data_IF_310820010325
#
_entry.id   IF_310820010325
#
_cell.length_a   1.000
_cell.length_b   1.000
_cell.length_c   1.000
_cell.angle_alpha   90.00
_cell.angle_beta   90.00
_cell.angle_gamma   90.00
#
_symmetry.space_group_name_H-M   'P 1'
#
loop_
_entity.id
_entity.type
_entity.pdbx_description
1 polymer ?
#
# COMPACT_ATOMS: atom_id res chain seq x y z
N UNK A 1 23.38 11.67 101.10
CA UNK A 1 23.70 12.85 101.35
C UNK A 1 23.20 13.69 100.28
N UNK A 2 22.69 14.60 100.17
CA UNK A 2 22.41 15.90 99.94
C UNK A 2 22.79 16.16 98.39
N UNK A 3 22.31 16.47 97.26
CA UNK A 3 22.59 17.78 96.48
C UNK A 3 21.52 18.27 95.84
N UNK A 4 21.42 19.30 95.88
CA UNK A 4 20.17 19.95 95.21
C UNK A 4 19.96 19.99 93.55
N UNK A 5 19.05 20.57 92.66
CA UNK A 5 18.53 20.65 91.61
C UNK A 5 18.81 22.15 92.21
N UNK A 6 19.11 22.32 90.48
CA UNK A 6 18.80 23.89 89.63
C UNK A 6 17.78 23.80 88.44
N UNK A 7 16.96 24.18 88.13
CA UNK A 7 16.19 24.14 87.82
C UNK A 7 16.18 25.55 86.96
N UNK A 8 16.86 25.84 85.54
CA UNK A 8 16.71 27.28 84.89
C UNK A 8 15.50 27.30 83.63
N UNK A 9 14.58 27.88 83.68
CA UNK A 9 13.23 27.99 83.04
C UNK A 9 14.02 28.67 81.66
N UNK A 10 13.70 27.72 80.65
CA UNK A 10 13.81 28.81 79.32
C UNK A 10 12.40 28.98 78.93
N UNK A 11 12.36 30.28 78.56
CA UNK A 11 10.83 30.57 77.71
C UNK A 11 10.82 30.14 76.76
N UNK A 12 10.14 29.88 75.96
CA UNK A 12 9.91 29.34 74.66
C UNK A 12 9.13 30.52 74.29
N UNK A 13 9.86 31.15 73.44
CA UNK A 13 8.84 32.26 72.47
C UNK A 13 8.59 31.38 70.94
N UNK A 14 7.05 31.02 70.98
CA UNK A 14 6.62 31.09 69.58
C UNK A 14 6.16 31.71 68.65
N UNK A 15 7.42 31.49 67.62
CA UNK A 15 7.58 32.47 66.36
C UNK A 15 6.48 32.14 65.42
N UNK A 16 5.79 32.58 65.23
CA UNK A 16 4.10 32.44 64.33
C UNK A 16 5.22 32.69 62.87
N UNK A 17 5.32 31.63 61.86
CA UNK A 17 5.77 31.25 61.00
C UNK A 17 4.44 31.71 60.03
N UNK A 18 4.00 32.61 59.13
CA UNK A 18 3.48 33.05 58.24
C UNK A 18 3.78 32.13 57.16
N UNK A 19 3.25 31.24 56.73
CA UNK A 19 3.19 30.28 55.45
C UNK A 19 2.93 31.03 54.06
N UNK A 20 4.12 30.95 53.56
CA UNK A 20 3.88 31.48 52.25
C UNK A 20 3.73 30.34 51.34
N UNK A 21 2.08 30.29 51.56
CA UNK A 21 1.79 29.58 50.28
C UNK A 21 1.63 29.69 48.85
N UNK A 22 2.82 29.24 48.33
CA UNK A 22 3.23 29.14 47.10
C UNK A 22 2.56 28.62 45.93
N UNK A 23 1.47 29.21 45.56
CA UNK A 23 0.50 28.68 44.61
C UNK A 23 1.08 28.68 43.44
N UNK A 24 1.85 27.18 42.84
CA UNK A 24 2.49 26.91 41.58
C UNK A 24 1.10 26.91 41.01
N UNK A 25 1.40 28.52 40.10
CA UNK A 25 0.33 28.23 38.73
C UNK A 25 0.75 27.08 37.72
N UNK A 26 -0.01 26.42 37.50
CA UNK A 26 -0.17 25.04 36.38
C UNK A 26 0.18 26.13 35.12
N UNK A 27 1.69 25.35 34.63
CA UNK A 27 2.01 25.63 33.38
C UNK A 27 0.41 26.07 32.64
N UNK A 28 0.90 26.80 31.42
CA UNK A 28 -0.54 27.24 30.72
C UNK A 28 -0.40 25.81 29.85
N UNK A 29 -1.85 25.74 29.45
CA UNK A 29 -1.75 24.77 28.34
C UNK A 29 -0.68 24.82 27.09
N UNK A 30 0.19 24.07 26.77
CA UNK A 30 1.09 24.33 25.81
C UNK A 30 -0.15 24.41 24.64
N UNK A 31 0.25 25.62 23.65
CA UNK A 31 -0.85 26.13 22.57
C UNK A 31 -0.49 24.83 21.48
N UNK A 32 -1.74 24.30 21.73
CA UNK A 32 -1.96 23.14 20.46
C UNK A 32 -1.82 23.47 19.09
N UNK A 33 -0.77 23.68 18.11
CA UNK A 33 -0.14 24.90 17.03
C UNK A 33 -1.45 23.88 15.93
N UNK A 34 -2.50 24.91 15.93
CA UNK A 34 -4.00 24.27 15.24
C UNK A 34 -3.31 24.40 13.74
N UNK A 35 -3.08 22.77 12.92
CA UNK A 35 -2.67 22.73 11.88
C UNK A 35 -3.67 23.10 10.74
N UNK A 36 -3.49 24.27 9.94
CA UNK A 36 -4.44 24.69 9.66
C UNK A 36 -4.04 23.88 8.08
N UNK A 37 -5.49 23.66 7.53
CA UNK A 37 -5.52 22.75 6.08
C UNK A 37 -7.48 22.56 5.76
N UNK A 38 -7.59 22.07 4.88
CA UNK A 38 -8.85 21.57 4.55
C UNK A 38 -9.43 19.87 4.48
N UNK A 39 -10.36 19.66 4.02
CA UNK A 39 -11.01 18.16 4.01
C UNK A 39 -11.22 17.58 2.65
N UNK A 40 -10.52 16.74 2.13
CA UNK A 40 -10.55 16.29 1.23
C UNK A 40 -11.70 15.00 1.18
N UNK A 41 -12.85 14.89 -0.12
CA UNK A 41 -13.91 13.85 0.21
C UNK A 41 -13.12 12.88 -0.46
N UNK A 42 -13.19 11.76 -0.23
CA UNK A 42 -12.80 10.46 -1.18
C UNK A 42 -13.14 9.96 -2.13
N UNK A 43 -12.81 10.02 -3.40
CA UNK A 43 -13.85 10.22 -4.48
C UNK A 43 -13.44 7.97 -5.08
N UNK A 44 -14.03 7.33 -6.07
CA UNK A 44 -13.79 5.98 -6.64
C UNK A 44 -12.94 5.95 -7.05
N UNK A 45 -11.96 5.28 -6.91
CA UNK A 45 -10.71 5.00 -7.46
C UNK A 45 -9.86 5.63 -6.80
N UNK A 46 -9.66 6.93 -5.63
CA UNK A 46 -8.74 7.20 -4.32
C UNK A 46 -8.17 6.37 -3.26
N UNK A 47 -7.15 6.10 -3.35
CA UNK A 47 -6.47 6.05 -2.07
C UNK A 47 -5.51 6.66 -1.22
N UNK A 48 -5.35 6.37 -0.17
CA UNK A 48 -4.69 7.30 1.12
C UNK A 48 -3.49 8.13 0.74
N UNK A 49 -2.77 6.64 -0.31
CA UNK A 49 -1.53 7.15 -1.03
C UNK A 49 -1.71 8.19 -2.30
N UNK A 50 -2.77 8.34 -3.17
CA UNK A 50 -3.00 8.90 -4.05
C UNK A 50 -3.31 10.35 -4.05
N UNK A 51 -4.49 10.44 -2.98
CA UNK A 51 -4.04 11.58 -1.96
C UNK A 51 -3.31 12.45 -1.52
N UNK A 52 -1.92 11.63 -1.04
CA UNK A 52 -0.99 12.18 -0.54
C UNK A 52 -0.08 12.51 -1.38
N UNK A 53 -0.09 11.80 -2.91
CA UNK A 53 0.83 12.01 -4.01
C UNK A 53 0.01 13.57 -4.46
N UNK A 54 -0.83 13.92 -4.34
CA UNK A 54 -1.54 14.87 -5.47
C UNK A 54 -1.62 16.42 -4.29
N UNK A 55 -1.16 16.03 -3.13
CA UNK A 55 -1.71 17.29 -1.70
C UNK A 55 -0.18 17.32 -1.83
N UNK A 56 1.63 16.74 -1.95
CA UNK A 56 2.45 16.23 -1.24
C UNK A 56 2.49 16.08 -0.09
N UNK A 57 1.91 14.97 0.43
CA UNK A 57 1.91 14.84 1.53
C UNK A 57 1.90 13.74 2.04
N UNK A 58 2.93 12.90 2.76
CA UNK A 58 3.17 11.83 2.74
C UNK A 58 2.11 11.17 3.47
N UNK A 59 1.38 10.02 2.88
CA UNK A 59 -0.04 9.17 3.36
C UNK A 59 0.61 8.54 4.41
N UNK A 60 1.09 8.35 5.24
CA UNK A 60 1.77 7.83 6.29
C UNK A 60 1.10 9.14 7.86
N UNK A 61 1.55 9.99 7.22
CA UNK A 61 0.90 10.87 8.14
C UNK A 61 -0.22 12.17 7.34
N UNK A 62 -0.77 11.20 6.44
CA UNK A 62 -2.42 11.35 6.52
C UNK A 62 -3.38 10.67 7.44
N UNK A 63 -2.65 9.52 7.28
CA UNK A 63 -3.45 8.28 8.08
C UNK A 63 -3.43 8.59 9.48
N UNK A 64 -1.84 9.15 10.27
CA UNK A 64 -1.69 9.47 11.73
C UNK A 64 -2.69 10.84 12.04
N UNK A 65 -2.40 12.07 11.18
CA UNK A 65 -3.72 12.92 11.21
C UNK A 65 -4.91 12.89 11.12
N UNK A 66 -5.43 11.87 10.47
CA UNK A 66 -7.10 11.14 10.04
C UNK A 66 -7.53 10.04 11.28
N UNK A 67 -6.15 9.48 12.20
CA UNK A 67 -6.88 7.79 12.95
C UNK A 67 -7.05 6.95 11.97
N UNK A 68 -6.49 7.33 10.60
CA UNK A 68 -6.71 5.92 9.49
C UNK A 68 -5.47 5.07 10.18
N UNK A 69 -6.00 3.24 10.97
CA UNK A 69 -5.59 2.66 11.26
C UNK A 69 -5.10 1.77 9.66
N UNK A 70 -5.67 1.56 9.16
CA UNK A 70 -5.39 0.94 7.85
C UNK A 70 -6.10 1.87 6.36
N UNK A 71 -4.75 2.08 5.89
CA UNK A 71 -4.87 2.99 4.58
C UNK A 71 -5.45 2.26 3.53
N UNK A 72 -5.67 1.24 3.30
CA UNK A 72 -6.19 0.38 2.57
C UNK A 72 -7.98 -0.14 2.67
N UNK A 73 -8.07 0.98 3.50
CA UNK A 73 -9.89 0.41 3.89
C UNK A 73 -10.39 2.32 4.02
N UNK A 74 -9.87 2.84 3.20
CA UNK A 74 -10.34 4.20 3.33
C UNK A 74 -11.98 4.29 2.34
N UNK A 75 -12.77 4.58 2.43
CA UNK A 75 -13.84 4.42 1.60
C UNK A 75 -14.66 5.63 1.03
N UNK A 76 -15.46 5.54 0.03
CA UNK A 76 -15.94 6.53 -1.09
C UNK A 76 -16.96 7.24 -0.01
N UNK A 77 -16.58 8.79 -0.26
CA UNK A 77 -17.78 9.75 0.67
C UNK A 77 -16.79 9.43 1.90
N UNK A 78 -15.50 9.21 2.37
CA UNK A 78 -15.14 9.22 4.10
C UNK A 78 -14.06 10.68 3.71
N UNK A 79 -14.07 11.37 4.91
CA UNK A 79 -13.58 12.84 4.67
C UNK A 79 -12.11 13.06 5.17
N UNK A 80 -11.28 13.39 4.83
CA UNK A 80 -9.22 13.04 4.51
C UNK A 80 -9.11 14.83 5.19
N UNK A 81 -8.53 14.78 6.19
CA UNK A 81 -7.73 16.19 6.66
C UNK A 81 -6.45 16.22 5.97
N UNK A 82 -6.46 16.83 4.88
CA UNK A 82 -5.21 17.41 4.55
C UNK A 82 -4.25 18.78 5.39
N UNK A 83 -3.39 18.08 5.53
CA UNK A 83 -2.64 19.41 6.53
C UNK A 83 -2.09 20.60 5.25
N UNK A 84 -1.77 21.81 5.21
CA UNK A 84 -1.13 22.82 4.79
C UNK A 84 -2.23 22.77 3.50
N UNK A 85 -3.61 21.97 3.07
CA UNK A 85 -3.76 22.30 1.83
C UNK A 85 -5.18 23.58 1.86
N UNK A 86 -4.76 24.43 0.75
CA UNK A 86 -6.04 25.60 0.78
C UNK A 86 -7.00 25.11 -0.06
N UNK A 87 -7.12 24.32 -1.25
CA UNK A 87 -7.64 24.11 -2.05
C UNK A 87 -7.53 22.90 -2.64
N UNK A 88 -8.78 22.31 -2.96
CA UNK A 88 -9.03 20.65 -3.54
C UNK A 88 -8.24 20.94 -4.64
N UNK A 89 -7.10 19.17 -4.86
CA UNK A 89 -6.22 18.99 -6.07
C UNK A 89 -7.24 17.94 -6.99
N UNK A 90 -7.25 18.11 -7.53
CA UNK A 90 -7.62 17.06 -8.70
C UNK A 90 -6.79 15.43 -8.21
N UNK A 91 -7.11 14.21 -7.66
CA UNK A 91 -6.41 12.88 -7.45
C UNK A 91 -6.34 12.55 -8.38
N UNK A 92 -5.32 12.20 -9.17
CA UNK A 92 -4.60 11.47 -10.43
C UNK A 92 -5.32 10.01 -10.36
N UNK A 93 -6.34 9.63 -10.35
CA UNK A 93 -7.29 8.27 -10.38
C UNK A 93 -6.78 7.41 -11.82
N UNK A 94 -5.56 6.94 -11.43
CA UNK A 94 -5.41 5.97 -12.62
C UNK A 94 -5.99 4.65 -12.78
N UNK A 95 -7.44 5.09 -13.63
CA UNK A 95 -8.42 3.88 -14.25
C UNK A 95 -7.92 3.82 -15.59
N UNK A 96 -8.22 2.33 -15.86
CA UNK A 96 -7.73 2.45 -17.39
C UNK A 96 -8.65 2.68 -18.40
N UNK A 97 -9.54 3.92 -18.28
CA UNK A 97 -10.37 4.84 -18.81
C UNK A 97 -9.45 5.82 -19.39
N UNK A 98 -9.07 6.74 -18.76
CA UNK A 98 -9.10 8.13 -18.16
C UNK A 98 -7.35 8.29 -18.59
N UNK A 99 -6.91 7.92 -19.88
CA UNK A 99 -5.94 8.36 -20.65
C UNK A 99 -5.85 9.78 -20.67
N UNK A 100 -5.38 10.79 -20.26
CA UNK A 100 -5.20 12.08 -20.62
C UNK A 100 -5.19 11.90 -22.33
N UNK A 101 -6.20 12.31 -23.19
CA UNK A 101 -6.02 13.00 -24.12
C UNK A 101 -4.69 14.11 -24.28
N UNK A 102 -2.96 13.45 -23.93
CA UNK A 102 -2.06 14.14 -24.80
C UNK A 102 -2.22 13.70 -25.99
N UNK A 103 -2.33 14.76 -27.27
CA UNK A 103 -2.11 14.44 -28.78
C UNK A 103 -0.98 14.18 -28.71
N UNK A 104 -0.25 12.94 -28.87
CA UNK A 104 0.69 12.68 -29.26
C UNK A 104 0.07 10.96 -30.18
N UNK A 105 0.61 10.73 -31.28
CA UNK A 105 0.17 9.98 -32.42
C UNK A 105 -0.67 8.70 -31.56
N UNK A 106 -1.79 8.20 -31.21
CA UNK A 106 -2.06 7.08 -30.66
C UNK A 106 -1.74 5.92 -31.33
N UNK A 107 -0.91 5.33 -30.77
CA UNK A 107 -0.60 3.69 -31.39
C UNK A 107 -2.04 3.46 -31.37
N UNK A 108 -2.14 2.69 -33.12
CA UNK A 108 -3.10 1.80 -32.93
C UNK A 108 -3.87 1.00 -31.72
N UNK A 109 -5.30 1.11 -31.55
CA UNK A 109 -5.90 0.28 -30.63
C UNK A 109 -5.27 -1.34 -30.36
N UNK A 110 -4.28 -1.72 -29.19
CA UNK A 110 -3.60 -2.71 -29.01
C UNK A 110 -4.62 -3.90 -29.27
N UNK A 111 -5.21 -4.49 -30.49
CA UNK A 111 -5.84 -5.66 -30.61
C UNK A 111 -5.42 -7.06 -29.55
N UNK A 112 -6.63 -7.61 -28.95
CA UNK A 112 -5.58 -8.55 -28.37
C UNK A 112 -5.30 -9.55 -28.85
N UNK A 113 -3.79 -9.98 -28.71
CA UNK A 113 -3.25 -11.04 -29.02
C UNK A 113 -3.93 -12.51 -28.96
N UNK A 114 -3.91 -12.90 -29.81
CA UNK A 114 -4.88 -14.41 -29.65
C UNK A 114 -4.55 -15.51 -28.69
N UNK A 115 -3.66 -15.34 -27.55
CA UNK A 115 -3.36 -16.76 -27.01
C UNK A 115 -3.23 -16.59 -25.79
N UNK A 116 -4.36 -15.70 -25.23
CA UNK A 116 -4.25 -15.68 -23.55
C UNK A 116 -3.46 -14.80 -22.89
N UNK A 117 -3.25 -14.61 -21.67
CA UNK A 117 -2.13 -14.42 -21.05
C UNK A 117 -0.93 -15.06 -20.68
N UNK A 118 0.62 -14.41 -20.60
CA UNK A 118 1.39 -14.95 -20.00
C UNK A 118 1.23 -15.71 -18.65
N UNK A 119 1.99 -16.80 -18.41
CA UNK A 119 2.71 -16.57 -16.97
C UNK A 119 3.10 -15.54 -16.43
N UNK A 120 3.35 -14.73 -15.17
CA UNK A 120 4.04 -13.65 -15.20
C UNK A 120 5.60 -14.08 -14.38
N UNK A 121 5.10 -15.71 -14.01
CA UNK A 121 6.82 -16.19 -13.26
C UNK A 121 6.80 -17.71 -13.51
N UNK A 122 7.48 -18.31 -13.14
CA UNK A 122 7.08 -20.11 -13.22
C UNK A 122 7.35 -20.51 -11.44
N UNK A 123 6.19 -21.27 -11.05
CA UNK A 123 5.68 -21.15 -9.90
C UNK A 123 5.00 -21.99 -9.24
N UNK A 124 5.16 -22.50 -8.04
CA UNK A 124 3.85 -22.98 -7.56
C UNK A 124 2.72 -22.23 -7.15
N UNK A 125 1.64 -22.14 -6.99
CA UNK A 125 0.19 -21.24 -6.57
C UNK A 125 0.50 -21.66 -5.15
N UNK A 126 0.71 -20.78 -4.34
CA UNK A 126 1.02 -20.77 -2.77
C UNK A 126 -0.40 -20.19 -1.89
N UNK A 127 -1.41 -19.45 -2.68
CA UNK A 127 -2.22 -18.77 -2.12
C UNK A 127 -3.51 -18.16 -3.01
N UNK A 128 -4.68 -18.69 -3.19
CA UNK A 128 -5.30 -18.03 -4.44
C UNK A 128 -6.32 -17.41 -4.05
N UNK A 129 -6.58 -16.63 -5.21
CA UNK A 129 -8.01 -15.10 -5.27
C UNK A 129 -8.98 -16.11 -4.44
N UNK A 130 -9.73 -15.16 -3.44
CA UNK A 130 -10.47 -15.33 -2.65
C UNK A 130 -11.17 -15.25 -1.61
N UNK A 131 -12.24 -15.01 -0.76
CA UNK A 131 -12.13 -14.92 0.93
C UNK A 131 -10.89 -15.64 1.61
N UNK A 132 -10.27 -14.96 2.50
CA UNK A 132 -9.36 -15.62 3.79
C UNK A 132 -10.65 -14.68 5.34
N UNK A 133 -10.91 -15.97 5.56
CA UNK A 133 -11.83 -15.22 6.81
C UNK A 133 -12.79 -14.13 6.67
N UNK A 134 -12.13 -13.00 7.43
CA UNK A 134 -12.56 -11.78 7.65
C UNK A 134 -11.64 -10.72 6.06
N UNK A 135 -10.93 -11.39 5.43
CA UNK A 135 -10.61 -10.23 4.62
C UNK A 135 -10.81 -10.88 3.08
N UNK A 136 -10.41 -10.31 2.07
CA UNK A 136 -10.33 -10.79 0.76
C UNK A 136 -8.53 -10.77 -0.05
N UNK A 137 -8.40 -11.98 -0.78
CA UNK A 137 -7.22 -11.71 -1.36
C UNK A 137 -7.39 -11.65 -2.92
N UNK A 138 -6.73 -10.11 -3.30
CA UNK A 138 -7.32 -9.44 -4.77
C UNK A 138 -6.57 -10.34 -5.76
N UNK A 139 -5.72 -11.27 -5.50
CA UNK A 139 -4.53 -11.90 -6.63
C UNK A 139 -4.71 -13.69 -6.12
N UNK A 140 -3.57 -13.80 -6.84
CA UNK A 140 -2.64 -15.25 -6.41
C UNK A 140 -1.38 -14.78 -5.91
N UNK A 141 -0.95 -15.91 -4.86
CA UNK A 141 0.45 -15.39 -4.68
C UNK A 141 1.42 -16.90 -5.50
N UNK A 142 1.92 -16.34 -5.93
CA UNK A 142 3.24 -17.66 -7.13
C UNK A 142 4.55 -17.48 -6.20
N UNK A 143 4.89 -18.90 -5.66
CA UNK A 143 6.26 -19.22 -5.47
C UNK A 143 7.35 -18.93 -6.19
N UNK A 144 7.94 -18.24 -6.21
CA UNK A 144 9.23 -18.37 -6.73
C UNK A 144 10.29 -17.52 -5.95
N UNK A 145 11.74 -17.85 -6.52
CA UNK A 145 12.85 -17.81 -6.03
C UNK A 145 12.87 -16.23 -6.00
N UNK A 146 13.54 -15.68 -4.72
CA UNK A 146 14.04 -14.16 -4.78
C UNK A 146 14.80 -14.00 -6.01
N UNK A 147 14.94 -12.83 -6.71
CA UNK A 147 15.35 -12.40 -8.04
C UNK A 147 15.12 -13.38 -9.24
N UNK A 148 14.36 -13.83 -9.19
CA UNK A 148 13.83 -14.71 -10.32
C UNK A 148 13.18 -13.45 -11.49
N UNK A 149 13.04 -13.59 -12.32
CA UNK A 149 12.70 -12.31 -13.56
C UNK A 149 10.65 -12.72 -13.34
N UNK A 150 10.46 -11.30 -13.03
CA UNK A 150 8.96 -11.14 -13.85
C UNK A 150 9.02 -10.48 -15.03
N UNK A 151 7.80 -11.23 -15.83
CA UNK A 151 7.34 -10.73 -17.41
C UNK A 151 5.78 -10.02 -17.07
N UNK A 152 5.77 -9.19 -17.62
CA UNK A 152 4.49 -8.64 -18.16
C UNK A 152 3.84 -9.68 -19.02
N UNK A 153 2.79 -10.00 -18.66
CA UNK A 153 1.60 -11.42 -18.96
C UNK A 153 1.11 -10.76 -20.18
N UNK A 154 0.92 -9.69 -20.51
CA UNK A 154 0.64 -8.62 -21.71
C UNK A 154 1.23 -7.38 -22.05
N UNK A 155 1.02 -6.83 -23.58
CA UNK A 155 2.02 -5.45 -23.71
C UNK A 155 0.93 -4.97 -23.25
N UNK A 156 1.44 -3.39 -22.68
CA UNK A 156 0.66 -2.05 -22.11
C UNK A 156 1.41 -1.09 -21.34
N UNK A 157 1.06 -0.38 -21.04
CA UNK A 157 2.13 0.68 -20.33
C UNK A 157 1.73 0.79 -18.71
N UNK A 158 3.00 0.61 -18.37
CA UNK A 158 3.31 0.92 -17.08
C UNK A 158 2.59 2.02 -16.55
N UNK A 159 1.33 1.93 -15.91
CA UNK A 159 0.51 3.08 -15.34
C UNK A 159 1.26 3.40 -13.34
N UNK A 160 2.07 2.44 -13.39
CA UNK A 160 2.69 2.79 -11.73
C UNK A 160 3.78 1.92 -11.35
N UNK A 161 5.05 2.79 -11.04
CA UNK A 161 6.02 1.64 -10.49
C UNK A 161 6.31 2.43 -9.56
N UNK A 162 6.66 1.94 -8.62
CA UNK A 162 6.93 2.68 -7.18
C UNK A 162 6.50 1.89 -5.90
N UNK A 163 6.93 2.02 -4.37
CA UNK A 163 6.25 1.68 -3.47
C UNK A 163 5.09 1.92 -3.19
N UNK A 164 4.23 0.85 -2.90
CA UNK A 164 2.74 1.08 -2.26
C UNK A 164 2.80 0.23 -0.78
N UNK A 165 2.22 0.97 0.08
CA UNK A 165 2.27 0.26 1.62
C UNK A 165 1.59 -1.15 1.46
N UNK A 166 1.74 -2.09 2.32
CA UNK A 166 1.00 -3.39 2.23
C UNK A 166 1.97 -4.24 0.40
N UNK A 167 2.10 -3.78 -0.31
CA UNK A 167 2.55 -4.68 -1.47
C UNK A 167 4.03 -4.26 -1.82
N UNK A 168 4.67 -3.35 -0.93
CA UNK A 168 6.07 -2.90 -0.78
C UNK A 168 6.54 -2.62 -2.46
N UNK A 169 7.27 -3.13 -3.33
CA UNK A 169 7.72 -2.66 -4.67
C UNK A 169 6.74 -3.25 -5.74
N UNK A 170 6.08 -2.48 -6.39
CA UNK A 170 5.05 -2.56 -7.08
C UNK A 170 4.94 -2.46 -8.91
N UNK A 171 4.29 -3.20 -9.60
CA UNK A 171 4.22 -2.12 -11.17
C UNK A 171 2.54 -2.79 -11.39
N UNK A 172 2.33 -1.58 -11.78
CA UNK A 172 1.32 -1.61 -12.38
C UNK A 172 0.69 -1.67 -13.56
N UNK A 173 0.25 -2.82 -14.58
CA UNK A 173 0.44 -2.35 -16.31
C UNK A 173 -1.05 -2.29 -16.80
N UNK A 174 -1.59 -1.10 -17.61
CA UNK A 174 -2.70 -1.36 -18.36
C UNK A 174 -2.67 -1.83 -19.52
N UNK A 175 -3.41 -2.50 -19.83
CA UNK A 175 -3.67 -3.78 -21.48
C UNK A 175 -4.99 -3.05 -21.85
N UNK A 176 -4.92 -3.62 -23.14
CA UNK A 176 -6.44 -3.42 -23.67
C UNK A 176 -7.34 -3.75 -23.15
N UNK A 177 -8.61 -3.35 -23.74
CA UNK A 177 -10.29 -4.00 -23.33
C UNK A 177 -10.48 -3.38 -21.61
N UNK A 178 -9.63 -2.80 -21.11
CA UNK A 178 -10.46 -2.39 -19.98
C UNK A 178 -9.96 -3.11 -18.83
N UNK A 179 -8.58 -4.13 -19.20
CA UNK A 179 -7.63 -4.78 -18.13
C UNK A 179 -6.13 -4.13 -17.67
N UNK A 180 -5.98 -4.64 -16.56
CA UNK A 180 -4.92 -4.58 -16.02
C UNK A 180 -4.70 -5.04 -15.08
N UNK A 181 -2.92 -5.39 -15.00
CA UNK A 181 -1.88 -6.26 -14.11
C UNK A 181 -1.58 -5.70 -13.26
N UNK A 182 -1.21 -6.80 -12.06
CA UNK A 182 -0.56 -5.86 -10.72
C UNK A 182 0.99 -7.03 -10.19
N UNK A 183 1.34 -6.56 -10.08
CA UNK A 183 3.12 -7.63 -9.95
C UNK A 183 3.44 -6.54 -8.72
N UNK A 184 3.32 -7.34 -7.18
CA UNK A 184 3.53 -7.36 -5.93
C UNK A 184 5.08 -7.74 -5.48
N UNK A 185 5.26 -7.40 -4.15
CA UNK A 185 6.46 -7.99 -3.29
C UNK A 185 7.68 -7.97 -4.55
N UNK A 186 8.33 -6.94 -5.33
CA UNK A 186 9.10 -7.04 -5.95
C UNK A 186 10.09 -6.54 -5.13
N UNK A 187 11.49 -7.49 -5.56
CA UNK A 187 12.68 -6.90 -5.30
C UNK A 187 13.33 -5.79 -5.60
N UNK A 188 13.04 -5.51 -6.86
CA UNK A 188 13.38 -4.49 -7.74
C UNK A 188 12.40 -4.28 -8.93
N UNK A 189 11.91 -2.95 -9.13
CA UNK A 189 10.76 -2.87 -10.48
C UNK A 189 12.06 -2.04 -11.44
N UNK A 190 11.97 -2.84 -12.59
CA UNK A 190 13.19 -2.84 -13.60
C UNK A 190 12.66 -1.74 -15.09
N UNK A 191 10.90 -1.23 -14.51
CA UNK A 191 10.50 -0.31 -15.77
C UNK A 191 10.01 0.83 -14.73
N UNK A 192 9.77 2.00 -15.64
CA UNK A 192 9.03 3.36 -14.89
C UNK A 192 7.97 3.44 -15.57
N UNK A 193 7.03 4.13 -14.74
CA UNK A 193 5.36 5.14 -15.39
C UNK A 193 5.26 5.55 -16.30
N UNK A 194 4.46 5.26 -17.56
CA UNK A 194 4.76 5.94 -19.09
C UNK A 194 5.67 4.67 -19.87
N UNK A 195 6.20 4.08 -19.54
CA UNK A 195 7.21 2.83 -20.18
C UNK A 195 5.83 2.02 -21.12
N UNK A 196 6.13 1.99 -22.07
CA UNK A 196 5.55 0.89 -22.77
C UNK A 196 6.34 -0.57 -22.46
N UNK A 197 5.62 -1.90 -22.42
CA UNK A 197 6.55 -2.79 -22.54
C UNK A 197 5.81 -4.00 -23.41
N UNK A 198 6.63 -4.58 -23.48
CA UNK A 198 5.86 -5.71 -24.56
C UNK A 198 5.20 -6.81 -23.80
N UNK A 199 4.33 -8.45 -24.02
CA UNK A 199 4.24 -9.35 -23.66
C UNK A 199 5.73 -9.75 -23.42
N UNK A 200 5.85 -10.51 -22.27
CA UNK A 200 6.97 -11.50 -21.43
C UNK A 200 8.11 -10.16 -21.39
N UNK A 201 8.47 -9.10 -21.60
CA UNK A 201 8.91 -8.39 -21.37
C UNK A 201 9.91 -8.54 -20.04
N UNK A 202 10.72 -8.44 -19.26
CA UNK A 202 10.97 -8.52 -17.72
C UNK A 202 10.55 -7.01 -17.38
N UNK A 203 9.84 -7.16 -16.10
CA UNK A 203 9.60 -5.71 -15.88
C UNK A 203 10.04 -5.67 -14.31
N UNK A 204 10.05 -6.67 -13.53
CA UNK A 204 10.65 -6.79 -11.92
C UNK A 204 11.15 -7.82 -11.53
N UNK A 205 11.53 -7.92 -10.64
CA UNK A 205 12.22 -9.45 -9.97
C UNK A 205 11.62 -9.49 -8.86
N UNK A 206 11.13 -10.88 -8.69
CA UNK A 206 10.81 -11.61 -7.67
C UNK A 206 11.45 -11.21 -6.13
N UNK A 207 10.64 -10.98 -5.17
CA UNK A 207 11.15 -10.35 -4.00
C UNK A 207 10.66 -10.83 -2.25
N UNK A 208 10.67 -9.97 -1.49
CA UNK A 208 9.92 -10.02 -0.20
C UNK A 208 9.70 -8.08 0.46
N UNK A 209 9.18 -7.49 -0.38
CA UNK A 209 9.06 -6.25 0.11
C UNK A 209 7.81 -6.29 0.31
N UNK A 210 7.18 -5.04 1.57
CA UNK A 210 6.30 -4.89 1.85
C UNK A 210 5.48 -5.95 2.87
N UNK A 211 4.38 -6.11 2.91
CA UNK A 211 3.83 -7.23 3.85
C UNK A 211 3.74 -8.57 3.10
N UNK A 212 4.81 -9.64 3.76
CA UNK A 212 4.52 -10.90 3.39
C UNK A 212 5.59 -11.22 4.29
N UNK A 213 5.27 -12.69 3.94
CA UNK A 213 6.02 -13.93 4.78
C UNK A 213 7.35 -14.31 4.08
N UNK A 214 7.40 -14.15 3.22
CA UNK A 214 8.78 -14.54 2.57
C UNK A 214 8.90 -14.34 0.98
N UNK A 215 9.94 -14.57 -0.15
CA UNK A 215 10.17 -14.71 -1.27
C UNK A 215 8.83 -15.38 -1.71
N UNK A 216 7.85 -14.45 -2.76
CA UNK A 216 6.91 -14.56 -3.60
C UNK A 216 6.27 -13.51 -4.76
N UNK A 217 5.99 -13.61 -5.73
CA UNK A 217 5.24 -12.63 -6.46
C UNK A 217 3.40 -13.07 -6.10
N UNK A 218 3.06 -11.82 -5.74
CA UNK A 218 1.72 -11.39 -5.46
C UNK A 218 1.08 -10.91 -7.03
N UNK A 219 0.37 -11.68 -7.73
CA UNK A 219 -0.33 -11.43 -8.82
C UNK A 219 -1.46 -10.86 -9.30
N UNK A 220 -1.99 -9.90 -9.32
CA UNK A 220 -3.61 -9.34 -9.45
C UNK A 220 -3.80 -9.42 -11.23
N UNK A 221 -5.21 -9.65 -11.44
CA UNK A 221 -5.78 -9.33 -12.67
C UNK A 221 -6.94 -8.46 -12.10
N UNK A 222 -7.06 -7.36 -12.93
CA UNK A 222 -8.42 -6.59 -12.42
C UNK A 222 -8.87 -6.00 -14.09
N UNK A 223 -10.20 -5.64 -14.05
CA UNK A 223 -10.98 -5.28 -14.98
C UNK A 223 -12.13 -4.23 -14.50
N UNK A 224 -12.11 -3.17 -15.33
CA UNK A 224 -12.57 -2.24 -14.89
C UNK A 224 -12.43 -1.36 -13.62
N UNK A 225 -11.44 -1.88 -12.85
CA UNK A 225 -10.32 -1.89 -11.73
C UNK A 225 -11.48 -2.92 -10.30
N UNK A 226 -11.93 -3.96 -11.18
CA UNK A 226 -12.30 -5.07 -10.37
C UNK A 226 -11.59 -6.31 -10.44
N UNK A 227 -11.04 -6.33 -8.88
CA UNK A 227 -10.31 -7.73 -9.01
C UNK A 227 -10.78 -8.80 -9.63
N UNK A 228 -10.12 -9.57 -10.63
CA UNK A 228 -10.71 -11.08 -11.21
C UNK A 228 -9.56 -12.26 -10.71
N UNK A 229 -10.53 -13.61 -10.77
CA UNK A 229 -9.73 -14.55 -10.58
C UNK A 229 -8.37 -14.38 -11.45
N UNK A 230 -7.09 -14.46 -11.23
CA UNK A 230 -6.25 -14.56 -12.09
C UNK A 230 -6.17 -15.83 -13.08
N UNK A 231 -6.09 -16.95 -12.85
CA UNK A 231 -6.47 -18.51 -12.78
C UNK A 231 -7.33 -18.41 -13.96
N UNK A 232 -8.67 -17.45 -14.01
CA UNK A 232 -9.54 -17.68 -15.17
C UNK A 232 -8.80 -16.96 -16.67
N UNK A 233 -7.84 -16.17 -16.36
CA UNK A 233 -6.99 -15.40 -17.44
C UNK A 233 -5.52 -16.42 -17.70
N UNK A 234 -5.10 -16.94 -17.07
CA UNK A 234 -3.63 -17.42 -17.36
C UNK A 234 -4.01 -18.77 -17.95
N UNK A 235 -3.14 -19.27 -18.51
CA UNK A 235 -3.24 -21.10 -19.42
C UNK A 235 -3.17 -21.71 -18.18
N UNK A 236 -4.02 -22.96 -18.44
CA UNK A 236 -4.02 -24.44 -17.42
C UNK A 236 -2.67 -24.58 -17.97
N UNK A 237 -1.93 -24.92 -16.29
CA UNK A 237 -0.72 -25.64 -16.63
C UNK A 237 -1.21 -27.07 -16.76
N UNK A 238 -1.18 -27.47 -18.05
CA UNK A 238 -1.03 -28.89 -18.26
C UNK A 238 -0.02 -29.96 -17.32
N UNK A 239 -0.73 -30.48 -16.34
CA UNK A 239 -0.10 -31.33 -15.65
C UNK A 239 0.21 -32.25 -16.95
N UNK A 240 1.21 -32.52 -17.36
CA UNK A 240 2.05 -33.35 -18.41
C UNK A 240 1.43 -34.78 -18.40
N UNK A 241 0.70 -35.27 -18.86
CA UNK A 241 -0.12 -37.17 -18.68
C UNK A 241 1.32 -37.93 -19.02
N UNK A 242 2.54 -38.05 -18.22
CA UNK A 242 2.60 -38.80 -17.98
C UNK A 242 2.53 -40.54 -17.98
N UNK A 243 1.24 -40.73 -19.14
CA UNK A 243 0.71 -42.46 -19.73
C UNK A 243 0.50 -42.25 -20.98
N UNK A 244 1.67 -42.32 -21.73
CA UNK A 244 1.24 -43.01 -22.99
C UNK A 244 2.26 -43.44 -23.41
N UNK A 245 3.21 -44.70 -23.43
CA UNK A 245 3.96 -45.45 -24.18
C UNK A 245 4.33 -46.85 -23.25
N UNK A 246 3.59 -47.52 -22.65
CA UNK A 246 3.68 -48.80 -22.95
C UNK A 246 2.83 -49.28 -23.77
N UNK A 247 3.19 -49.86 -24.58
CA UNK A 247 2.95 -51.16 -25.61
C UNK A 247 3.58 -52.00 -25.67
N UNK A 248 3.69 -52.77 -24.94
CA UNK A 248 4.82 -54.12 -25.22
C UNK A 248 3.90 -54.65 -26.85
N UNK A 249 5.42 -54.73 -27.14
CA UNK A 249 5.22 -55.76 -28.94
C UNK A 249 5.39 -57.06 -27.88
N UNK A 250 4.59 -57.68 -28.47
CA UNK A 250 4.90 -59.31 -28.77
C UNK A 250 5.17 -59.35 -29.53
#
# INVERSE_FOLDING_TARGET
MQSRSNIVGIALTLASMAGCSWKTAAPPPSAVKRIEGMHHVVKAGENLFRIGKAYDVPFEELARLNGIREPSQIRVGQSVFIPGATRQLPVTIITPTDAPTMSRSVPAPLEPVGDGLLWPVSGAINSAFGPRGASFHDGVDIAALEGAAIGAVERGEVVYADQLRGYGNIVIIRHAGGMASVYAHNQVNLVREGQQVGRGEVIAKVGSTGRTTGPHLHFEIRKNNAAQDPLRYLPQLCCGSASDNLTPKS
#
